data_IF_752851794510
#
_entry.id   IF_752851794510
#
_cell.length_a   1.000
_cell.length_b   1.000
_cell.length_c   1.000
_cell.angle_alpha   90.00
_cell.angle_beta   90.00
_cell.angle_gamma   90.00
#
_symmetry.space_group_name_H-M   'P 1'
#
loop_
_entity.id
_entity.type
_entity.pdbx_description
1 polymer ?
#
# COMPACT_ATOMS: atom_id res chain seq x y z
N UNK A 1 24.26 -38.93 -23.71
CA UNK A 1 23.30 -39.25 -22.36
C UNK A 1 23.41 -38.77 -21.49
N UNK A 2 24.06 -37.37 -21.63
CA UNK A 2 24.33 -36.72 -20.63
C UNK A 2 22.97 -35.40 -20.86
N UNK A 3 22.79 -34.72 -21.80
CA UNK A 3 21.49 -33.94 -21.88
C UNK A 3 20.39 -34.40 -21.39
N UNK A 4 20.22 -35.29 -21.42
CA UNK A 4 18.79 -35.64 -20.64
C UNK A 4 18.63 -35.69 -19.07
N UNK A 5 19.70 -36.03 -18.92
CA UNK A 5 19.74 -35.50 -17.07
C UNK A 5 19.80 -34.57 -16.28
N UNK A 6 20.64 -33.69 -17.40
CA UNK A 6 20.64 -32.18 -17.02
C UNK A 6 19.62 -31.70 -17.06
N UNK A 7 18.34 -31.62 -17.70
CA UNK A 7 17.29 -31.00 -18.43
C UNK A 7 16.11 -31.36 -17.32
N UNK A 8 16.07 -32.74 -17.27
CA UNK A 8 15.43 -33.23 -15.75
C UNK A 8 15.46 -32.54 -14.49
N UNK A 9 17.71 -32.38 -13.99
CA UNK A 9 17.38 -32.19 -12.62
C UNK A 9 17.58 -30.46 -12.82
N UNK A 10 17.23 -29.67 -13.86
CA UNK A 10 17.34 -28.39 -14.03
C UNK A 10 15.63 -28.07 -13.87
N UNK A 11 14.76 -29.04 -14.47
CA UNK A 11 13.35 -28.69 -14.15
C UNK A 11 12.84 -29.68 -12.80
N UNK A 12 13.77 -29.95 -12.11
CA UNK A 12 13.37 -30.55 -9.95
C UNK A 12 13.77 -29.42 -9.62
N UNK A 13 14.64 -28.37 -9.68
CA UNK A 13 15.48 -27.65 -9.29
C UNK A 13 14.66 -25.99 -9.23
N UNK A 14 14.25 -25.98 -10.48
CA UNK A 14 13.65 -24.83 -11.20
C UNK A 14 12.76 -24.36 -9.97
N UNK A 15 11.47 -24.69 -9.33
CA UNK A 15 10.61 -24.26 -8.11
C UNK A 15 11.51 -23.90 -7.26
N UNK A 16 12.17 -24.53 -6.95
CA UNK A 16 13.00 -23.92 -5.75
C UNK A 16 13.61 -22.80 -6.25
N UNK A 17 14.29 -22.92 -6.91
CA UNK A 17 14.59 -21.32 -7.43
C UNK A 17 13.91 -20.10 -8.11
N UNK A 18 12.77 -20.49 -8.45
CA UNK A 18 12.04 -19.33 -8.20
C UNK A 18 11.28 -19.06 -7.09
N UNK A 19 11.07 -20.11 -5.75
CA UNK A 19 10.73 -19.60 -4.16
C UNK A 19 12.50 -18.71 -3.92
N UNK A 20 13.43 -19.12 -4.00
CA UNK A 20 14.43 -18.30 -3.69
C UNK A 20 14.31 -16.93 -4.03
N UNK A 21 14.35 -16.82 -5.38
CA UNK A 21 14.29 -15.47 -6.40
C UNK A 21 12.81 -14.44 -5.51
N UNK A 22 11.93 -15.41 -5.83
CA UNK A 22 10.51 -14.57 -5.02
C UNK A 22 11.06 -14.04 -3.49
N UNK A 23 11.12 -15.21 -2.53
CA UNK A 23 11.47 -14.43 -1.24
C UNK A 23 12.94 -13.71 -1.57
N UNK A 24 13.79 -13.76 -2.16
CA UNK A 24 15.02 -12.38 -2.49
C UNK A 24 14.28 -11.44 -2.69
N UNK A 25 13.25 -10.90 -3.82
CA UNK A 25 12.68 -10.27 -4.27
C UNK A 25 11.20 -9.44 -3.21
N UNK A 26 11.40 -10.19 -2.23
CA UNK A 26 10.63 -9.91 -1.67
C UNK A 26 10.61 -9.43 -0.23
N UNK A 27 12.07 -9.53 0.28
CA UNK A 27 12.65 -8.89 1.28
C UNK A 27 13.62 -7.93 0.70
N UNK A 28 13.74 -7.62 -0.60
CA UNK A 28 14.36 -6.81 -1.22
C UNK A 28 13.87 -5.09 -1.28
N UNK A 29 12.63 -5.76 -1.79
CA UNK A 29 11.02 -4.51 -1.65
C UNK A 29 10.35 -4.18 -0.17
N UNK A 30 10.72 -5.32 1.02
CA UNK A 30 10.21 -5.18 2.42
C UNK A 30 11.33 -3.86 2.96
N UNK A 31 13.00 -4.20 2.85
CA UNK A 31 13.46 -3.37 3.00
C UNK A 31 13.61 -1.96 2.38
N UNK A 32 13.16 -1.84 1.18
CA UNK A 32 13.44 -0.11 0.32
C UNK A 32 12.28 0.05 0.80
N UNK A 33 10.88 -0.32 0.67
CA UNK A 33 9.94 0.12 1.47
C UNK A 33 9.89 0.94 2.79
N UNK A 34 10.26 -0.22 3.65
CA UNK A 34 10.79 0.31 5.36
C UNK A 34 11.67 1.20 5.32
N UNK A 35 12.78 0.98 4.92
CA UNK A 35 14.08 1.74 5.84
C UNK A 35 14.30 2.94 4.22
N UNK A 36 14.01 2.89 3.37
CA UNK A 36 14.02 4.29 1.90
C UNK A 36 12.82 4.60 2.04
N UNK A 37 12.16 4.30 1.84
CA UNK A 37 10.40 5.07 1.19
C UNK A 37 9.57 5.44 2.31
N UNK A 38 10.08 5.32 3.76
CA UNK A 38 9.40 4.69 5.01
C UNK A 38 7.94 4.13 4.54
N UNK A 39 7.61 3.54 3.86
CA UNK A 39 6.24 3.30 3.31
C UNK A 39 5.89 1.59 4.18
N UNK A 40 5.10 1.04 4.43
CA UNK A 40 4.34 0.34 5.15
C UNK A 40 4.45 -0.72 3.99
N UNK A 41 4.32 -2.21 3.58
CA UNK A 41 4.50 -3.66 3.12
C UNK A 41 2.65 -3.59 2.40
N UNK A 42 1.68 -3.03 3.41
CA UNK A 42 0.20 -3.24 3.20
C UNK A 42 0.04 -4.91 3.62
N UNK A 43 0.77 -5.25 4.39
CA UNK A 43 0.72 -6.50 4.82
C UNK A 43 0.41 -6.16 6.39
N UNK A 44 -0.85 -6.97 7.05
CA UNK A 44 -1.27 -6.65 8.25
C UNK A 44 -2.43 -5.68 8.23
N UNK A 45 -3.04 -5.27 9.63
CA UNK A 45 -3.95 -5.13 9.89
C UNK A 45 -3.92 -3.60 9.87
N UNK A 46 -3.33 -2.94 9.83
CA UNK A 46 -2.83 -1.34 9.86
C UNK A 46 -2.03 -0.94 8.79
N UNK A 47 -2.61 0.35 8.52
CA UNK A 47 -2.04 1.43 7.44
C UNK A 47 -1.45 2.34 7.64
N UNK A 48 -0.38 2.83 7.27
CA UNK A 48 0.14 4.65 7.20
C UNK A 48 0.15 5.27 5.94
N UNK A 49 -0.01 6.42 6.05
CA UNK A 49 -0.09 7.22 4.98
C UNK A 49 0.87 9.06 5.58
N UNK A 50 2.07 9.26 5.52
CA UNK A 50 2.43 10.48 5.54
C UNK A 50 1.86 11.27 4.97
N UNK A 51 1.19 12.68 5.60
CA UNK A 51 0.56 13.45 5.21
C UNK A 51 1.98 14.51 5.02
N UNK A 52 1.81 15.58 4.27
CA UNK A 52 3.10 16.85 3.66
C UNK A 52 3.32 17.29 4.75
N UNK A 53 2.60 17.79 5.57
CA UNK A 53 2.76 18.27 6.73
C UNK A 53 3.14 18.13 8.37
N UNK A 54 4.02 16.51 7.69
CA UNK A 54 4.27 15.90 9.32
C UNK A 54 2.95 15.28 10.15
N UNK A 55 2.08 15.15 9.89
CA UNK A 55 1.12 14.65 10.16
C UNK A 55 1.05 13.03 9.64
N UNK A 56 0.18 12.15 10.10
CA UNK A 56 0.14 10.69 9.23
C UNK A 56 -1.62 10.39 9.98
N UNK A 57 -1.63 9.90 8.31
CA UNK A 57 -3.11 8.77 8.49
C UNK A 57 -3.09 7.53 9.18
N UNK A 58 -3.37 7.02 9.62
CA UNK A 58 -3.32 5.45 10.51
C UNK A 58 -5.03 4.94 9.85
N UNK A 59 -4.92 3.55 9.12
CA UNK A 59 -6.32 2.87 9.10
C UNK A 59 -5.85 1.65 10.03
N UNK A 60 -6.83 1.14 10.13
CA UNK A 60 -6.87 -0.27 11.03
C UNK A 60 -8.28 -1.58 10.45
N UNK A 61 -7.88 -2.45 10.00
CA UNK A 61 -8.99 -3.37 9.10
C UNK A 61 -9.81 -2.95 8.21
N UNK A 62 -9.88 -1.55 7.49
CA UNK A 62 -10.18 -0.89 6.47
C UNK A 62 -9.38 0.10 5.94
N UNK A 63 -9.40 0.47 4.77
CA UNK A 63 -8.70 2.00 4.72
C UNK A 63 -9.60 3.03 3.98
N UNK A 64 -11.45 3.14 4.12
CA UNK A 64 -12.27 3.93 3.84
C UNK A 64 -12.29 4.80 5.39
N UNK A 65 -11.20 4.40 6.09
CA UNK A 65 -11.36 5.35 7.57
C UNK A 65 -10.37 5.00 8.17
N UNK A 66 -10.24 6.20 9.03
CA UNK A 66 -9.19 6.27 9.95
C UNK A 66 -8.51 7.39 10.80
N UNK A 67 -7.33 7.69 11.47
CA UNK A 67 -7.13 8.62 12.57
C UNK A 67 -5.79 9.59 11.93
N UNK A 68 -6.44 11.01 11.65
CA UNK A 68 -5.49 11.89 11.44
C UNK A 68 -4.74 12.25 12.59
N UNK A 69 -3.23 11.98 12.91
CA UNK A 69 -2.73 12.47 14.05
C UNK A 69 -1.19 12.73 13.56
N UNK A 70 -0.53 13.47 14.58
CA UNK A 70 1.25 14.07 14.59
C UNK A 70 1.65 13.02 14.96
N UNK A 71 2.46 12.18 14.37
CA UNK A 71 3.49 11.28 15.59
C UNK A 71 4.16 11.70 16.75
N UNK A 72 5.30 12.29 16.17
CA UNK A 72 6.12 13.65 16.91
C UNK A 72 4.94 13.68 18.05
N UNK A 73 4.28 14.22 18.62
CA UNK A 73 3.75 14.50 20.26
C UNK A 73 3.56 13.75 21.06
N UNK A 74 3.38 12.26 20.76
CA UNK A 74 3.23 11.55 22.08
C UNK A 74 4.17 10.17 20.88
N UNK A 75 5.57 10.14 20.94
CA UNK A 75 6.36 8.98 20.75
C UNK A 75 6.16 7.66 21.41
N UNK A 76 5.58 6.80 21.02
CA UNK A 76 5.43 5.36 21.70
C UNK A 76 3.93 5.16 22.61
N UNK A 77 2.96 6.03 22.05
CA UNK A 77 1.73 5.74 22.60
C UNK A 77 1.00 5.30 21.19
N UNK A 78 0.43 4.33 21.52
CA UNK A 78 -1.48 3.96 20.58
C UNK A 78 -1.76 4.99 19.99
N UNK A 79 -2.21 4.81 19.18
CA UNK A 79 -3.05 5.93 18.37
C UNK A 79 -4.36 6.62 18.98
N UNK A 80 -5.01 5.04 19.38
CA UNK A 80 -6.42 5.56 20.42
C UNK A 80 -5.97 6.22 21.55
N UNK A 81 -4.64 6.53 22.25
CA UNK A 81 -4.20 6.84 23.18
C UNK A 81 -4.33 8.49 23.20
N UNK A 82 -4.24 8.87 21.75
CA UNK A 82 -3.36 10.26 21.74
C UNK A 82 -4.65 11.55 22.01
N UNK A 83 -4.61 12.06 23.06
CA UNK A 83 -5.55 13.25 22.95
C UNK A 83 -5.53 14.18 21.31
N UNK A 84 -4.05 14.30 20.55
CA UNK A 84 -4.36 15.03 19.23
C UNK A 84 -5.23 14.28 18.02
N UNK A 85 -5.19 12.81 18.64
CA UNK A 85 -5.58 11.98 17.23
C UNK A 85 -7.26 12.80 16.84
N UNK A 86 -7.54 12.39 15.47
CA UNK A 86 -8.74 13.25 15.12
C UNK A 86 -9.01 11.58 14.97
N UNK A 87 -10.16 10.77 15.39
CA UNK A 87 -11.01 9.41 14.96
C UNK A 87 -11.78 9.23 13.77
N UNK A 88 -12.17 8.71 13.26
CA UNK A 88 -13.24 8.39 12.49
C UNK A 88 -13.35 8.93 10.85
N UNK A 89 -11.95 9.44 10.57
CA UNK A 89 -11.60 10.44 9.42
C UNK A 89 -11.69 9.75 8.76
N UNK A 90 -12.82 10.15 7.58
CA UNK A 90 -13.52 9.39 5.85
C UNK A 90 -12.82 10.24 4.80
N UNK A 91 -12.33 11.63 5.23
CA UNK A 91 -12.01 12.62 4.09
C UNK A 91 -11.46 13.81 4.56
N UNK A 92 -10.27 13.88 3.67
CA UNK A 92 -8.72 14.26 4.15
C UNK A 92 -8.41 15.44 2.92
N UNK A 93 -8.11 16.82 3.44
CA UNK A 93 -7.26 17.81 2.05
C UNK A 93 -6.28 18.12 3.42
N UNK A 94 -4.99 18.37 2.81
CA UNK A 94 -4.16 19.05 2.87
C UNK A 94 -3.49 19.94 2.44
N UNK A 95 -3.26 21.36 2.99
CA UNK A 95 -3.55 22.69 2.42
C UNK A 95 -2.22 23.44 3.41
N UNK A 96 -1.20 23.23 2.57
CA UNK A 96 0.60 23.96 3.76
C UNK A 96 0.00 23.57 5.23
N UNK A 97 -0.01 24.15 6.09
CA UNK A 97 0.23 24.01 7.57
C UNK A 97 -1.14 23.49 7.81
N UNK A 98 -2.29 23.66 7.22
CA UNK A 98 -3.66 23.02 7.64
C UNK A 98 -4.15 21.68 7.18
N UNK A 99 -4.72 20.84 7.95
CA UNK A 99 -5.65 19.69 7.41
C UNK A 99 -7.07 20.03 7.60
N UNK A 100 -7.23 19.70 6.17
CA UNK A 100 -9.25 19.71 6.72
C UNK A 100 -9.69 18.40 6.60
N UNK A 101 -10.40 18.34 7.03
CA UNK A 101 -11.38 16.87 6.69
C UNK A 101 -12.62 16.76 7.36
N UNK A 102 -13.13 15.18 6.83
CA UNK A 102 -14.54 15.01 7.23
C UNK A 102 -14.62 13.74 8.33
N UNK A 103 -15.16 13.59 9.13
CA UNK A 103 -15.43 12.49 10.11
C UNK A 103 -16.75 11.95 9.99
N UNK A 104 -16.96 10.63 10.64
CA UNK A 104 -18.25 10.15 11.14
C UNK A 104 -17.82 9.26 12.29
N UNK A 105 -18.23 9.97 13.52
CA UNK A 105 -18.30 9.23 14.98
C UNK A 105 -18.66 7.84 15.33
N UNK A 106 -19.46 7.25 13.77
CA UNK A 106 -19.71 5.75 14.44
C UNK A 106 -18.80 5.14 13.47
N UNK A 107 -17.91 5.50 12.72
CA UNK A 107 -17.26 4.83 11.66
C UNK A 107 -16.65 3.64 12.08
N UNK A 108 -16.83 3.29 13.37
CA UNK A 108 -15.97 2.11 13.90
C UNK A 108 -16.72 0.75 14.30
N UNK A 109 -18.17 1.66 14.43
CA UNK A 109 -19.19 0.69 14.80
C UNK A 109 -19.78 0.17 13.34
N UNK A 110 -19.71 0.61 12.28
CA UNK A 110 -20.15 0.55 11.07
C UNK A 110 -18.66 -0.53 10.13
N UNK A 111 -18.21 -0.55 10.80
CA UNK A 111 -17.06 -1.39 9.89
C UNK A 111 -17.58 -2.06 8.74
N UNK A 112 -16.75 -2.19 7.47
CA UNK A 112 -17.67 -2.60 6.39
C UNK A 112 -18.87 -2.73 5.59
N UNK A 113 -19.65 -1.44 6.28
CA UNK A 113 -20.56 -1.27 6.03
C UNK A 113 -20.31 0.02 5.00
N UNK A 114 -20.54 -0.05 3.94
CA UNK A 114 -20.79 0.94 2.99
C UNK A 114 -21.13 2.65 3.10
N UNK A 115 -21.19 3.02 4.16
CA UNK A 115 -21.87 4.26 5.12
C UNK A 115 -20.96 5.13 4.62
N UNK A 116 -21.10 5.91 3.79
CA UNK A 116 -20.33 7.52 3.31
C UNK A 116 -21.20 8.48 3.96
N UNK A 117 -21.24 8.25 5.33
CA UNK A 117 -21.85 8.91 6.28
C UNK A 117 -21.08 9.87 7.03
N UNK A 118 -21.09 11.13 7.42
CA UNK A 118 -20.41 12.24 7.35
C UNK A 118 -21.22 13.17 8.72
N UNK A 119 -20.58 13.04 9.65
CA UNK A 119 -21.33 13.79 10.61
C UNK A 119 -20.80 15.03 11.33
N UNK A 120 -19.56 15.16 11.20
CA UNK A 120 -19.06 16.31 11.46
C UNK A 120 -17.55 16.84 10.26
N UNK A 121 -17.18 17.95 10.48
CA UNK A 121 -16.12 18.47 9.84
C UNK A 121 -14.70 19.09 10.50
N UNK A 122 -13.62 19.24 10.24
CA UNK A 122 -12.81 19.85 11.26
C UNK A 122 -11.85 20.75 10.38
N UNK A 123 -11.17 21.53 11.16
CA UNK A 123 -9.69 22.18 10.48
C UNK A 123 -8.97 22.22 11.40
N UNK A 124 -7.71 21.67 11.37
CA UNK A 124 -6.13 21.34 12.07
C UNK A 124 -5.61 22.45 11.38
N UNK A 125 -4.95 23.21 12.31
CA UNK A 125 -3.80 23.86 12.51
C UNK A 125 -2.72 23.30 13.02
N UNK A 126 -1.81 22.71 11.90
CA UNK A 126 -0.69 21.36 12.82
C UNK A 126 0.66 22.10 13.05
N UNK A 127 0.73 23.50 13.21
CA UNK A 127 1.64 24.14 13.73
C UNK A 127 1.26 24.74 15.07
N UNK A 128 -0.17 24.83 15.68
CA UNK A 128 -0.44 25.52 16.43
C UNK A 128 -1.09 23.96 17.71
N UNK A 129 -1.20 23.08 16.74
CA UNK A 129 -2.39 21.96 17.33
C UNK A 129 -4.05 22.22 17.52
N UNK A 130 -4.00 23.15 17.03
CA UNK A 130 -5.49 23.66 17.16
C UNK A 130 -6.44 23.24 16.34
N UNK A 131 -7.62 22.32 16.92
CA UNK A 131 -8.40 21.98 16.01
C UNK A 131 -9.85 22.98 15.88
N UNK A 132 -10.41 23.06 14.93
CA UNK A 132 -11.74 23.86 15.15
C UNK A 132 -12.92 22.89 14.52
N UNK A 133 -13.79 22.38 15.29
CA UNK A 133 -14.86 21.24 14.98
C UNK A 133 -16.23 22.34 13.88
N UNK A 134 -16.67 21.56 12.69
CA UNK A 134 -17.54 22.32 12.35
C UNK A 134 -18.93 21.28 12.19
N UNK A 135 -20.36 21.62 12.42
CA UNK A 135 -21.69 20.91 11.80
C UNK A 135 -22.00 20.27 10.60
N UNK A 136 -20.96 21.63 9.74
CA UNK A 136 -21.64 20.67 8.45
C UNK A 136 -20.59 21.71 7.44
N UNK A 137 -20.46 21.43 6.12
CA UNK A 137 -19.47 21.83 5.01
C UNK A 137 -19.64 23.02 4.90
N UNK A 138 -20.68 24.19 4.50
CA UNK A 138 -20.46 25.09 4.61
C UNK A 138 -19.51 25.91 5.19
N UNK A 139 -19.65 25.78 6.94
CA UNK A 139 -19.29 26.24 7.71
C UNK A 139 -17.79 25.97 7.51
N UNK A 140 -17.00 24.68 7.45
CA UNK A 140 -16.00 24.41 7.29
C UNK A 140 -14.91 25.03 5.98
N UNK A 141 -16.29 25.26 4.55
CA UNK A 141 -15.90 25.93 3.41
C UNK A 141 -15.40 27.49 3.95
N UNK A 142 -16.18 28.46 4.65
CA UNK A 142 -16.11 29.37 5.02
C UNK A 142 -15.19 30.00 5.65
N UNK A 143 -14.58 29.13 7.04
CA UNK A 143 -13.58 28.87 7.39
C UNK A 143 -12.35 29.08 7.14
N UNK A 144 -12.43 27.89 5.86
CA UNK A 144 -11.24 27.83 5.13
C UNK A 144 -10.94 28.74 3.90
N UNK A 145 -12.16 29.08 3.25
CA UNK A 145 -11.59 30.43 2.41
C UNK A 145 -11.30 31.82 3.02
N UNK A 146 -11.64 32.22 4.16
CA UNK A 146 -10.65 32.97 5.30
C UNK A 146 -9.61 33.04 5.15
N UNK A 147 -9.17 31.68 5.48
CA UNK A 147 -7.37 31.08 5.27
C UNK A 147 -6.72 31.03 3.61
N UNK A 148 -7.48 31.84 2.50
CA UNK A 148 -7.23 31.25 1.33
C UNK A 148 -7.63 30.10 0.64
N UNK A 149 -7.86 28.80 1.27
CA UNK A 149 -7.91 27.52 1.43
C UNK A 149 -9.53 27.34 0.62
N UNK A 150 -9.17 27.00 -1.32
CA UNK A 150 -10.65 25.71 -1.52
C UNK A 150 -10.69 24.26 -0.91
N UNK A 151 -12.03 24.26 0.00
CA UNK A 151 -12.05 22.86 0.33
C UNK A 151 -12.30 21.63 -0.89
N UNK A 152 -11.50 20.69 -1.02
CA UNK A 152 -11.22 19.85 -2.11
C UNK A 152 -10.99 18.38 -0.97
N UNK A 153 -12.15 17.83 -0.31
CA UNK A 153 -11.83 16.85 0.92
C UNK A 153 -11.40 15.23 -0.05
N UNK A 154 -10.57 14.62 -0.21
CA UNK A 154 -10.53 13.63 -0.77
C UNK A 154 -10.88 12.49 0.21
N UNK A 155 -11.07 11.21 -0.36
CA UNK A 155 -11.30 9.86 0.21
C UNK A 155 -9.90 9.66 0.95
N UNK A 156 -9.81 9.23 2.16
CA UNK A 156 -8.75 8.78 2.87
C UNK A 156 -7.72 7.57 2.02
N UNK A 157 -9.22 6.36 1.33
CA UNK A 157 -8.61 5.59 0.44
C UNK A 157 -7.73 6.21 -0.46
N UNK A 158 -7.80 7.04 -0.65
CA UNK A 158 -7.79 7.68 -2.39
C UNK A 158 -6.09 8.63 -2.20
N UNK A 159 -6.26 8.68 -0.46
CA UNK A 159 -4.91 9.56 0.03
C UNK A 159 -3.88 8.30 -0.13
N UNK A 160 -4.23 7.00 0.63
CA UNK A 160 -3.18 6.07 1.13
C UNK A 160 -3.28 5.66 -0.59
N UNK A 161 -3.67 5.46 -1.02
CA UNK A 161 -3.62 4.56 -2.48
C UNK A 161 -2.23 5.24 -3.35
N UNK A 162 -2.47 6.45 -3.42
CA UNK A 162 -1.13 7.77 -3.87
C UNK A 162 -0.22 7.48 -3.15
N UNK A 163 -0.23 7.23 -1.96
CA UNK A 163 1.22 6.95 -1.15
C UNK A 163 1.42 5.14 -1.43
N UNK A 164 0.74 4.88 -1.48
CA UNK A 164 0.99 2.91 -1.40
C UNK A 164 1.37 2.95 -2.79
N UNK A 165 1.47 3.16 -4.13
CA UNK A 165 1.22 2.85 -5.12
C UNK A 165 2.15 3.81 -5.41
N UNK A 166 3.36 3.22 -6.16
CA UNK A 166 4.55 3.73 -6.84
C UNK A 166 5.17 3.04 -8.00
N UNK A 167 5.36 3.78 -8.81
CA UNK A 167 6.13 2.85 -10.20
C UNK A 167 7.20 1.99 -9.33
N UNK A 168 8.08 2.27 -8.03
CA UNK A 168 8.53 1.41 -7.55
C UNK A 168 7.79 -0.64 -7.21
N UNK A 169 6.80 -0.42 -6.87
CA UNK A 169 5.83 -1.62 -6.91
C UNK A 169 5.66 -1.80 -8.42
N UNK A 170 5.38 -1.26 -9.31
CA UNK A 170 5.73 -2.18 -11.07
C UNK A 170 6.74 -2.54 -11.19
N UNK A 171 8.01 -2.52 -11.08
CA UNK A 171 9.60 -2.80 -10.98
C UNK A 171 9.43 -3.79 -10.58
N UNK A 172 9.14 -3.73 -8.95
CA UNK A 172 9.32 -5.15 -8.07
C UNK A 172 8.18 -6.18 -8.55
N UNK A 173 7.51 -6.17 -9.03
CA UNK A 173 6.60 -7.23 -9.56
C UNK A 173 7.06 -7.40 -10.63
N UNK A 174 7.69 -6.82 -11.61
CA UNK A 174 7.97 -7.56 -12.96
C UNK A 174 9.48 -8.22 -13.06
N UNK A 175 10.54 -7.81 -11.59
CA UNK A 175 11.43 -7.94 -11.05
C UNK A 175 11.31 -9.52 -10.75
N UNK A 176 9.60 -9.48 -9.81
CA UNK A 176 9.41 -10.72 -9.04
C UNK A 176 8.72 -11.87 -10.11
N UNK A 177 8.00 -11.66 -11.43
CA UNK A 177 7.40 -12.14 -12.41
C UNK A 177 8.41 -12.39 -13.58
N UNK A 178 9.21 -12.04 -13.96
CA UNK A 178 9.66 -11.90 -15.49
C UNK A 178 10.75 -13.02 -15.62
N UNK A 179 12.02 -12.77 -14.83
CA UNK A 179 12.82 -13.94 -14.41
C UNK A 179 12.22 -15.71 -14.77
N UNK A 180 11.43 -15.30 -13.20
CA UNK A 180 10.83 -17.25 -13.90
C UNK A 180 10.30 -17.32 -14.73
N UNK A 181 9.46 -16.36 -15.45
CA UNK A 181 8.60 -16.45 -17.00
C UNK A 181 10.21 -16.93 -17.71
N UNK A 182 11.07 -16.22 -18.48
CA UNK A 182 12.01 -16.59 -19.14
C UNK A 182 12.57 -17.66 -18.74
N UNK A 183 12.88 -18.44 -17.73
CA UNK A 183 13.66 -19.58 -17.09
C UNK A 183 12.56 -20.67 -17.32
N UNK A 184 11.22 -20.30 -17.23
CA UNK A 184 10.53 -21.42 -17.65
C UNK A 184 10.05 -21.64 -19.07
N UNK A 185 10.16 -20.89 -20.03
CA UNK A 185 10.40 -20.43 -21.30
C UNK A 185 11.67 -21.39 -21.54
N UNK A 186 12.86 -21.20 -21.65
CA UNK A 186 13.67 -21.68 -22.00
C UNK A 186 14.12 -22.99 -21.36
N UNK A 187 13.19 -23.03 -20.64
CA UNK A 187 13.22 -24.81 -20.13
C UNK A 187 12.44 -25.70 -21.10
N UNK A 188 11.16 -24.71 -21.21
CA UNK A 188 10.46 -25.42 -22.48
C UNK A 188 11.05 -25.85 -23.19
N UNK A 189 11.62 -24.71 -24.38
CA UNK A 189 12.11 -25.01 -25.53
C UNK A 189 13.32 -25.90 -25.30
N UNK A 190 14.24 -26.15 -24.54
CA UNK A 190 15.10 -26.93 -24.48
C UNK A 190 14.79 -28.03 -24.33
N UNK A 191 13.60 -28.67 -23.64
CA UNK A 191 12.80 -29.89 -23.52
C UNK A 191 12.42 -30.39 -24.88
N UNK A 192 11.52 -29.51 -25.43
CA UNK A 192 10.98 -29.61 -27.02
C UNK A 192 11.94 -30.17 -27.78
N UNK A 193 13.23 -29.39 -27.85
CA UNK A 193 14.46 -29.93 -28.24
C UNK A 193 14.68 -30.55 -28.27
N UNK A 194 14.74 -31.62 -27.15
CA UNK A 194 15.64 -32.27 -26.87
C UNK A 194 14.46 -34.09 -27.19
N UNK A 195 13.06 -33.52 -27.49
CA UNK A 195 11.43 -34.77 -28.05
C UNK A 195 12.35 -34.68 -29.65
N UNK A 196 12.72 -33.89 -29.74
CA UNK A 196 12.90 -33.68 -31.85
C UNK A 196 13.74 -34.33 -32.15
N UNK A 197 15.02 -34.51 -30.88
CA UNK A 197 15.67 -35.37 -31.65
C UNK A 197 16.26 -36.96 -31.58
N UNK A 198 15.37 -37.50 -31.30
CA UNK A 198 14.88 -38.96 -30.43
C UNK A 198 14.79 -39.33 -32.37
N UNK A 199 15.94 -40.20 -32.35
CA UNK A 199 15.50 -40.93 -34.08
C UNK A 199 14.42 -41.95 -33.64
N UNK A 200 13.63 -42.26 -34.57
CA UNK A 200 12.93 -42.96 -34.59
C UNK A 200 13.51 -44.30 -34.87
N UNK A 201 13.56 -45.00 -33.52
CA UNK A 201 14.13 -46.57 -33.48
C UNK A 201 13.29 -47.20 -34.83
N UNK A 202 14.29 -47.90 -35.95
CA UNK A 202 13.54 -48.80 -36.84
C UNK A 202 12.88 -49.82 -36.26
N UNK A 203 11.19 -49.85 -36.30
CA UNK A 203 10.83 -51.18 -36.47
C UNK A 203 11.78 -52.19 -37.20
N UNK A 204 12.00 -52.93 -35.67
CA UNK A 204 12.77 -54.43 -36.31
C UNK A 204 11.35 -55.25 -36.73
N UNK A 205 11.15 -55.16 -37.74
CA UNK A 205 10.61 -56.68 -38.72
C UNK A 205 10.80 -57.89 -38.10
#
# INVERSE_FOLDING_TARGET
MNGRRTVITAASLFPFICLGWGGAVFVFQAVVNEALLHRDLGLGDTWHAPLPNGCQVMMIDVTDQGWVYNPMTQPGSGVGEREDAIAGVRNVQVAGRYILGATDSRAFENLGKDTNQVDAYFLLDTKLGRRTRFQNYDALRHSALELGIEPNLEPINAVYSKFRFSWFDVLSGLLFCVPPLIGALLLIVRVMRLRRTRPLLPHSA
#
